data_IF_903454682726
#
_entry.id   IF_903454682726
#
_cell.length_a   1.000
_cell.length_b   1.000
_cell.length_c   1.000
_cell.angle_alpha   90.00
_cell.angle_beta   90.00
_cell.angle_gamma   90.00
#
_symmetry.space_group_name_H-M   'P 1'
#
loop_
_entity.id
_entity.type
_entity.pdbx_description
1 polymer ?
#
# COMPACT_ATOMS: atom_id res chain seq x y z
N UNK A 1 17.57 24.38 3.66
CA UNK A 1 17.54 23.91 5.37
C UNK A 1 16.75 22.95 5.32
N UNK A 2 17.02 21.81 5.65
CA UNK A 2 16.10 20.63 5.47
C UNK A 2 14.64 20.95 6.15
N UNK A 3 13.74 20.81 6.18
CA UNK A 3 12.24 21.27 6.14
C UNK A 3 11.78 20.16 7.74
N UNK A 4 11.91 20.30 8.81
CA UNK A 4 11.55 19.76 10.01
C UNK A 4 9.77 19.18 10.07
N UNK A 5 9.92 18.03 9.80
CA UNK A 5 8.41 17.39 10.06
C UNK A 5 7.87 18.11 10.76
N UNK A 6 6.39 17.86 10.85
CA UNK A 6 5.39 18.37 11.84
C UNK A 6 5.81 17.81 13.00
N UNK A 7 5.61 18.10 13.98
CA UNK A 7 5.42 17.47 15.53
C UNK A 7 4.44 16.92 15.83
N UNK A 8 2.99 17.33 15.30
CA UNK A 8 1.75 16.66 15.73
C UNK A 8 1.48 16.04 14.45
N UNK A 9 1.01 14.48 14.54
CA UNK A 9 0.56 13.47 13.68
C UNK A 9 -0.20 14.31 12.58
N UNK A 10 -1.37 14.57 13.47
CA UNK A 10 -2.52 15.44 12.78
C UNK A 10 -1.88 16.33 11.83
N UNK A 11 -0.83 17.34 11.55
CA UNK A 11 -0.72 18.26 10.99
C UNK A 11 0.15 17.50 9.93
N UNK A 12 0.68 16.24 10.35
CA UNK A 12 1.49 15.78 9.36
C UNK A 12 0.42 15.21 8.40
N UNK A 13 -0.33 14.35 8.60
CA UNK A 13 -1.36 13.96 7.57
C UNK A 13 -2.39 15.01 7.07
N UNK A 14 -2.10 16.51 7.68
CA UNK A 14 -3.12 17.42 6.53
C UNK A 14 -1.69 17.21 5.50
N UNK A 15 -0.57 18.00 5.90
CA UNK A 15 0.22 17.85 4.83
C UNK A 15 0.55 16.96 4.04
N UNK A 16 0.37 15.32 4.10
CA UNK A 16 0.75 14.31 3.25
C UNK A 16 -0.85 14.43 2.43
N UNK A 17 -2.00 15.03 2.75
CA UNK A 17 -3.03 15.31 2.38
C UNK A 17 -2.71 16.27 1.12
N UNK A 18 -2.10 17.12 1.07
CA UNK A 18 -2.06 18.30 0.70
C UNK A 18 -1.56 18.00 -0.85
N UNK A 19 -0.36 17.25 -0.44
CA UNK A 19 0.38 16.00 -1.94
C UNK A 19 -0.13 15.24 -2.34
N UNK A 20 -0.50 14.41 -1.27
CA UNK A 20 -1.18 12.82 -1.94
C UNK A 20 -2.53 12.96 -1.32
N UNK A 21 -3.20 13.81 -2.03
CA UNK A 21 -4.68 13.67 -1.68
C UNK A 21 -5.86 12.53 -1.74
N UNK A 22 -5.24 11.27 -2.64
CA UNK A 22 -5.83 9.92 -2.36
C UNK A 22 -4.57 8.91 -1.79
N UNK A 23 -4.32 8.18 -1.23
CA UNK A 23 -3.42 7.05 -0.87
C UNK A 23 -3.78 6.13 -0.37
N UNK A 24 -3.15 4.63 -0.52
CA UNK A 24 -3.78 3.59 0.56
C UNK A 24 -2.03 2.80 0.69
N UNK A 25 -1.92 2.94 2.03
CA UNK A 25 -1.81 1.69 2.58
C UNK A 25 -2.02 0.46 2.77
N UNK A 26 -1.06 -0.05 1.63
CA UNK A 26 -1.37 -1.57 1.15
C UNK A 26 -1.70 -2.69 2.12
N UNK A 27 -0.80 -2.80 3.02
CA UNK A 27 -0.80 -3.49 4.66
C UNK A 27 -2.02 -3.07 5.35
N UNK A 28 -2.32 -1.70 5.33
CA UNK A 28 -3.74 -1.27 6.36
C UNK A 28 -4.71 -1.71 5.36
N UNK A 29 -4.83 -1.39 3.80
CA UNK A 29 -5.69 -2.06 3.21
C UNK A 29 -5.96 -3.77 3.35
N UNK A 30 -4.38 -4.49 3.44
CA UNK A 30 -5.02 -6.02 4.01
C UNK A 30 -5.18 -6.50 4.84
N UNK A 31 -4.94 -6.00 5.86
CA UNK A 31 -5.53 -6.20 7.27
C UNK A 31 -7.32 -5.67 7.31
N UNK A 32 -7.91 -4.47 6.66
CA UNK A 32 -9.10 -4.35 5.98
C UNK A 32 -9.84 -5.19 5.36
N UNK A 33 -9.45 -6.15 4.56
CA UNK A 33 -9.79 -7.68 3.72
C UNK A 33 -9.45 -8.88 4.63
N UNK A 34 -8.78 -8.59 6.05
CA UNK A 34 -8.69 -9.75 6.64
C UNK A 34 -7.79 -10.00 6.68
N UNK A 35 -6.61 -10.05 5.71
CA UNK A 35 -5.24 -10.85 5.16
C UNK A 35 -4.34 -10.11 6.74
N UNK A 36 -3.32 -11.52 6.69
CA UNK A 36 -2.35 -10.59 7.59
C UNK A 36 -0.95 -11.45 6.84
N UNK A 37 -0.09 -11.26 7.07
CA UNK A 37 1.02 -11.72 6.89
C UNK A 37 2.08 -10.83 6.04
N UNK A 38 3.14 -11.34 5.10
CA UNK A 38 4.15 -10.03 4.17
C UNK A 38 3.17 -9.84 2.91
N UNK A 39 3.65 -8.43 2.09
CA UNK A 39 3.80 -8.54 0.97
C UNK A 39 3.79 -9.65 0.04
N UNK A 40 4.83 -10.25 0.40
CA UNK A 40 5.48 -11.67 -0.22
C UNK A 40 4.25 -12.47 -0.27
N UNK A 41 4.29 -13.04 0.69
CA UNK A 41 2.95 -14.03 1.33
C UNK A 41 1.91 -13.51 0.72
N UNK A 42 1.38 -12.43 0.87
CA UNK A 42 -0.11 -11.88 -0.09
C UNK A 42 -0.12 -12.02 -1.20
N UNK A 43 1.26 -11.69 -2.25
CA UNK A 43 1.43 -11.57 -3.56
C UNK A 43 1.32 -12.62 -4.04
N UNK A 44 1.72 -13.98 -3.09
CA UNK A 44 1.93 -15.40 -3.54
C UNK A 44 0.56 -15.82 -3.56
N UNK A 45 -0.11 -15.46 -2.92
CA UNK A 45 -1.75 -16.04 -2.27
C UNK A 45 -2.16 -15.33 -3.41
N UNK A 46 -2.26 -14.02 -4.04
CA UNK A 46 -2.86 -13.63 -5.23
C UNK A 46 -2.75 -13.88 -6.27
N UNK A 47 -1.16 -14.61 -6.84
CA UNK A 47 -1.11 -14.96 -7.92
C UNK A 47 0.09 -14.19 -8.49
N UNK A 48 0.37 -13.62 -8.20
CA UNK A 48 0.58 -12.15 -8.57
C UNK A 48 2.43 -12.00 -8.04
N UNK A 49 3.03 -12.99 -7.38
CA UNK A 49 4.09 -13.20 -7.24
C UNK A 49 5.40 -12.87 -8.04
N UNK A 50 6.33 -12.01 -7.65
CA UNK A 50 7.85 -11.35 -8.77
C UNK A 50 8.51 -13.26 -9.32
N UNK A 51 8.44 -13.53 -10.17
CA UNK A 51 9.72 -14.38 -10.64
C UNK A 51 11.09 -14.68 -9.85
N UNK A 52 11.40 -15.63 -9.89
CA UNK A 52 12.90 -15.93 -8.97
C UNK A 52 13.79 -14.91 -9.71
N UNK A 53 14.54 -14.33 -9.20
CA UNK A 53 15.60 -13.66 -9.83
C UNK A 53 15.99 -12.17 -9.13
N UNK A 54 14.59 -11.33 -8.91
CA UNK A 54 14.60 -10.04 -8.64
C UNK A 54 15.12 -10.01 -6.98
N UNK A 55 15.89 -8.27 -7.09
CA UNK A 55 16.42 -7.63 -6.03
C UNK A 55 15.35 -7.42 -4.93
N UNK A 56 15.15 -8.38 -4.15
CA UNK A 56 14.74 -7.69 -2.93
C UNK A 56 15.07 -6.90 -2.02
N UNK A 57 14.78 -5.67 -1.44
CA UNK A 57 15.05 -4.67 -0.78
C UNK A 57 15.26 -3.35 -1.57
N UNK A 58 14.90 -3.63 -2.21
CA UNK A 58 15.06 -2.36 -3.38
C UNK A 58 13.98 -1.60 -3.63
N UNK A 59 13.75 -0.75 -3.56
CA UNK A 59 12.49 0.36 -3.71
C UNK A 59 11.61 0.20 -5.29
N UNK A 60 12.64 0.01 -6.17
CA UNK A 60 11.76 -0.30 -7.41
C UNK A 60 11.15 -1.69 -7.43
N UNK A 61 11.59 -3.10 -7.17
CA UNK A 61 10.62 -4.38 -7.22
C UNK A 61 9.74 -4.19 -6.13
N UNK A 62 10.55 -3.23 -4.93
CA UNK A 62 9.25 -3.55 -3.79
C UNK A 62 7.87 -2.67 -4.14
N UNK A 63 8.28 -1.59 -5.21
CA UNK A 63 7.12 -0.48 -5.37
C UNK A 63 6.39 -1.67 -6.40
N UNK A 64 6.90 -2.57 -7.54
CA UNK A 64 5.92 -3.51 -8.36
C UNK A 64 5.25 -4.03 -7.38
N UNK A 65 5.74 -4.99 -6.58
CA UNK A 65 4.93 -5.75 -5.65
C UNK A 65 3.88 -5.62 -5.14
N UNK A 66 3.77 -3.72 -4.27
CA UNK A 66 3.32 -3.36 -4.15
C UNK A 66 1.51 -2.74 -4.57
N UNK A 67 2.09 -2.34 -5.89
CA UNK A 67 0.65 -2.16 -6.65
C UNK A 67 0.32 -3.40 -6.82
N UNK A 68 1.15 -4.86 -7.23
CA UNK A 68 0.42 -6.11 -7.83
C UNK A 68 -0.22 -6.61 -6.63
N UNK A 69 -0.01 -6.26 -5.66
CA UNK A 69 -0.61 -7.13 -4.40
C UNK A 69 -2.04 -6.04 -4.06
N UNK A 70 -1.97 -4.53 -4.23
CA UNK A 70 -2.94 -4.00 -4.51
C UNK A 70 -4.05 -4.45 -5.51
N UNK A 71 -3.76 -4.09 -7.09
CA UNK A 71 -4.79 -4.72 -7.79
C UNK A 71 -5.09 -5.71 -7.75
N UNK A 72 -4.77 -7.10 -6.74
CA UNK A 72 -5.05 -8.02 -6.38
C UNK A 72 -6.20 -8.10 -5.45
N UNK A 73 -5.78 -7.42 -4.22
CA UNK A 73 -6.72 -7.00 -3.53
C UNK A 73 -8.02 -6.60 -4.09
N UNK A 74 -7.51 -5.16 -4.48
CA UNK A 74 -9.00 -4.55 -5.38
C UNK A 74 -9.70 -5.32 -6.20
N UNK A 75 -9.17 -6.11 -7.62
CA UNK A 75 -10.36 -7.31 -7.88
C UNK A 75 -10.54 -8.24 -7.12
N UNK A 76 -10.60 -8.78 -6.11
CA UNK A 76 -10.59 -9.39 -5.18
C UNK A 76 -11.82 -8.88 -4.40
N UNK A 77 -11.61 -8.16 -3.55
CA UNK A 77 -12.82 -7.96 -2.53
C UNK A 77 -13.55 -6.67 -2.71
N UNK A 78 -13.01 -5.90 -4.06
CA UNK A 78 -13.47 -4.33 -4.96
C UNK A 78 -14.39 -4.43 -5.74
N UNK A 79 -13.72 -5.59 -7.06
CA UNK A 79 -14.58 -6.05 -8.23
C UNK A 79 -13.95 -4.65 -8.72
N UNK A 80 -14.84 -3.80 -9.60
CA UNK A 80 -14.28 -2.52 -10.24
C UNK A 80 -14.57 -1.43 -9.81
N UNK A 81 -14.54 -2.05 -8.04
CA UNK A 81 -14.68 -0.33 -7.06
C UNK A 81 -12.91 0.12 -6.74
N UNK A 82 -13.33 0.44 -5.89
CA UNK A 82 -11.79 1.39 -5.01
C UNK A 82 -12.47 1.56 -3.91
N UNK A 83 -11.09 1.13 -2.75
CA UNK A 83 -11.69 0.95 -1.30
C UNK A 83 -11.65 2.59 -0.29
N UNK A 84 -12.87 2.86 -1.12
CA UNK A 84 -12.55 4.13 -0.56
C UNK A 84 -12.32 4.14 0.97
N UNK A 85 -13.36 3.63 2.03
CA UNK A 85 -13.08 3.49 3.45
C UNK A 85 -11.65 3.78 3.88
N UNK A 86 -10.49 3.08 2.89
CA UNK A 86 -9.64 2.62 3.09
C UNK A 86 -8.28 3.90 2.77
N UNK A 87 -8.67 4.70 2.03
CA UNK A 87 -8.43 5.72 1.73
C UNK A 87 -7.71 6.58 2.32
N UNK A 88 -6.51 7.14 2.56
CA UNK A 88 -5.36 8.10 3.26
C UNK A 88 -5.42 7.76 4.97
N UNK A 89 -5.72 6.46 5.12
CA UNK A 89 -5.13 5.74 6.02
C UNK A 89 -3.89 5.21 6.49
N UNK A 90 -2.79 5.52 7.31
CA UNK A 90 -1.68 5.21 7.67
C UNK A 90 -1.40 5.00 9.32
#
# INVERSE_FOLDING_TARGET
>A
AEEQLPERREAFLDLVKLYFPKFYEVRQLMSGCGLSGTLEETANVLGAGVTDGEMFNQAGPDSLLTLLVFLGLRKRHFGRGIPEEQANLI
#
